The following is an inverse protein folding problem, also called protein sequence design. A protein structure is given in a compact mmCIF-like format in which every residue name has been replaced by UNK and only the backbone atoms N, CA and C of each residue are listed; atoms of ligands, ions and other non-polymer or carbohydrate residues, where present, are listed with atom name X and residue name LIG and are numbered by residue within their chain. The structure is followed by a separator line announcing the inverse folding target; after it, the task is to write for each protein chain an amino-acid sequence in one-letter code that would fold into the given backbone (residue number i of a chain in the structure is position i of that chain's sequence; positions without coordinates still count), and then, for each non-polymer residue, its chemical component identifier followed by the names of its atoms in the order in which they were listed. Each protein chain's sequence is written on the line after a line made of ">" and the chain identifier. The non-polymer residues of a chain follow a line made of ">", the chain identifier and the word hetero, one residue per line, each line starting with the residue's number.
data_IF_191778646371
#
_entry.id   IF_191778646371
#
_cell.length_a   1.000
_cell.length_b   1.000
_cell.length_c   1.000
_cell.angle_alpha   90.00
_cell.angle_beta   90.00
_cell.angle_gamma   90.00
#
_symmetry.space_group_name_H-M   'P 1'
#
loop_
_entity.id
_entity.type
_entity.pdbx_description
1 polymer ?
#
# COMPACT_ATOMS: atom_id res chain seq x y z
N UNK A 1 -20.77 -4.52 -25.72
CA UNK A 1 -20.55 -3.24 -24.69
C UNK A 1 -20.41 -2.34 -24.90
N UNK A 2 -20.45 -1.35 -24.66
CA UNK A 2 -20.16 0.21 -25.31
C UNK A 2 -18.48 0.18 -24.99
N UNK A 3 -18.14 1.03 -26.00
CA UNK A 3 -15.96 1.31 -25.68
C UNK A 3 -16.45 2.82 -25.29
N UNK A 4 -15.33 2.81 -24.20
CA UNK A 4 -15.35 4.26 -23.90
C UNK A 4 -13.27 4.70 -24.13
N UNK A 5 -13.16 5.64 -24.76
CA UNK A 5 -12.26 5.73 -24.95
C UNK A 5 -11.50 6.87 -23.65
N UNK A 6 -10.01 6.24 -23.18
CA UNK A 6 -9.32 7.22 -22.35
C UNK A 6 -8.11 7.57 -22.81
N UNK A 7 -7.94 9.40 -22.89
CA UNK A 7 -6.46 10.12 -23.49
C UNK A 7 -6.15 10.20 -22.31
N UNK A 8 -4.46 9.86 -21.82
CA UNK A 8 -3.54 10.18 -20.67
C UNK A 8 -2.98 10.86 -21.38
N UNK A 9 -2.38 12.23 -20.71
CA UNK A 9 -1.26 13.28 -20.86
C UNK A 9 0.04 12.72 -20.54
N UNK A 10 0.97 12.12 -21.26
CA UNK A 10 2.40 11.26 -20.53
C UNK A 10 3.51 12.28 -21.17
N UNK A 11 4.44 12.41 -20.27
CA UNK A 11 5.93 12.92 -21.03
C UNK A 11 6.46 11.87 -21.78
N UNK A 12 6.82 12.33 -22.71
CA UNK A 12 7.07 11.39 -23.70
C UNK A 12 8.60 10.22 -23.83
N UNK A 13 9.20 10.82 -22.76
CA UNK A 13 10.37 9.75 -22.16
C UNK A 13 9.99 8.81 -21.52
N UNK A 14 8.84 9.51 -20.61
CA UNK A 14 7.92 8.49 -19.88
C UNK A 14 7.48 7.06 -20.80
N UNK A 15 6.64 7.80 -21.48
CA UNK A 15 5.68 6.72 -22.75
C UNK A 15 6.91 6.06 -23.25
N UNK A 16 8.00 6.17 -23.71
CA UNK A 16 9.04 5.34 -24.26
C UNK A 16 9.73 4.22 -23.57
N UNK A 17 9.88 4.47 -22.44
CA UNK A 17 10.30 3.96 -21.20
C UNK A 17 9.31 2.64 -20.94
N UNK A 18 8.11 3.21 -20.67
CA UNK A 18 7.30 2.21 -20.26
C UNK A 18 6.54 1.32 -21.59
N UNK A 19 6.79 1.72 -22.61
CA UNK A 19 6.47 0.86 -24.16
C UNK A 19 7.53 -0.72 -23.60
N UNK A 20 8.89 0.01 -23.45
CA UNK A 20 10.18 -0.73 -23.45
C UNK A 20 9.62 -2.12 -22.92
N UNK A 21 9.08 -1.37 -21.46
CA UNK A 21 8.82 -2.39 -20.38
C UNK A 21 7.65 -3.50 -20.78
N UNK A 22 6.69 -2.77 -21.50
CA UNK A 22 5.49 -3.91 -21.80
C UNK A 22 5.92 -4.43 -22.46
N UNK A 23 6.90 -4.34 -24.10
CA UNK A 23 6.98 -5.19 -25.26
C UNK A 23 8.13 -6.00 -24.30
N UNK A 24 9.13 -6.14 -23.41
CA UNK A 24 9.79 -6.94 -23.30
C UNK A 24 8.97 -8.25 -22.44
N UNK A 25 7.52 -7.99 -22.26
CA UNK A 25 6.53 -8.95 -21.78
C UNK A 25 6.25 -9.36 -22.53
N UNK A 26 6.11 -8.87 -24.12
CA UNK A 26 5.27 -9.09 -25.21
C UNK A 26 4.37 -8.42 -25.61
N UNK A 27 4.33 -7.37 -24.44
CA UNK A 27 2.49 -6.49 -24.61
C UNK A 27 2.59 -5.03 -24.67
N UNK A 28 1.74 -4.86 -25.67
CA UNK A 28 1.36 -3.13 -25.66
C UNK A 28 1.12 -2.53 -24.10
N UNK A 29 1.16 -0.82 -24.02
CA UNK A 29 0.56 -0.36 -23.23
C UNK A 29 -0.89 0.17 -23.32
N UNK A 30 -1.20 -0.49 -24.02
CA UNK A 30 -3.11 -0.56 -24.11
C UNK A 30 -3.10 -1.68 -23.36
N UNK A 31 -2.71 -2.65 -23.53
CA UNK A 31 -2.98 -4.32 -22.74
C UNK A 31 -2.86 -4.28 -21.50
N UNK A 32 -1.30 -3.43 -21.12
CA UNK A 32 -0.99 -2.96 -19.32
C UNK A 32 -2.17 -2.41 -18.68
N UNK A 33 -2.27 -1.33 -19.17
CA UNK A 33 -3.34 -0.01 -19.05
C UNK A 33 -4.79 -1.05 -18.81
N UNK A 34 -5.38 -1.90 -19.92
CA UNK A 34 -6.40 -3.09 -19.33
C UNK A 34 -6.17 -3.48 -18.59
N UNK A 35 -5.06 -4.09 -18.18
CA UNK A 35 -4.99 -4.77 -17.27
C UNK A 35 -4.31 -4.58 -15.95
N UNK A 36 -4.24 -3.54 -15.61
CA UNK A 36 -4.48 -2.73 -14.60
C UNK A 36 -5.83 -2.12 -14.14
N UNK A 37 -6.60 -1.54 -14.70
CA UNK A 37 -7.76 -1.64 -14.36
C UNK A 37 -8.92 -2.90 -14.03
N UNK A 38 -8.52 -4.09 -14.93
CA UNK A 38 -8.91 -4.97 -14.48
C UNK A 38 -8.82 -5.53 -13.49
N UNK A 39 -7.11 -5.42 -12.56
CA UNK A 39 -6.56 -5.62 -11.60
C UNK A 39 -7.75 -4.59 -10.34
N UNK A 40 -7.59 -3.27 -10.36
CA UNK A 40 -8.27 -2.48 -9.58
C UNK A 40 -9.50 -3.36 -9.43
N UNK A 41 -10.40 -3.58 -10.38
CA UNK A 41 -11.73 -4.23 -10.21
C UNK A 41 -11.93 -5.50 -9.27
N UNK A 42 -10.75 -6.22 -9.60
CA UNK A 42 -10.82 -7.80 -8.88
C UNK A 42 -10.67 -7.63 -7.32
N UNK A 43 -9.06 -6.76 -7.25
CA UNK A 43 -8.89 -6.38 -5.68
C UNK A 43 -9.75 -5.66 -5.36
N UNK A 44 -10.58 -4.10 -5.94
CA UNK A 44 -11.02 -3.46 -5.36
C UNK A 44 -9.54 -2.10 -4.78
N UNK A 45 -9.05 -2.17 -5.15
CA UNK A 45 -7.69 -1.71 -4.72
C UNK A 45 -6.67 -0.83 -5.64
N UNK A 46 -5.93 -0.13 -5.72
CA UNK A 46 -4.94 0.44 -6.80
C UNK A 46 -3.84 -0.58 -6.49
N UNK A 47 -3.17 -1.51 -7.97
CA UNK A 47 -2.29 -2.33 -7.81
C UNK A 47 -1.28 -1.63 -7.91
N UNK A 48 -0.87 -0.88 -6.96
CA UNK A 48 1.07 0.11 -7.13
C UNK A 48 1.28 0.12 -5.20
N UNK A 49 2.29 -0.08 -5.63
CA UNK A 49 3.48 0.32 -3.93
C UNK A 49 3.65 1.36 -3.97
N UNK A 50 2.26 2.25 -2.80
CA UNK A 50 2.81 3.56 -2.66
C UNK A 50 3.38 3.88 -1.19
N UNK A 51 4.23 3.14 -1.05
CA UNK A 51 5.35 2.81 0.19
C UNK A 51 7.05 3.73 0.17
N UNK A 52 6.44 4.77 -1.35
CA UNK A 52 7.83 4.93 -1.59
C UNK A 52 7.87 6.53 -0.42
N UNK A 53 6.61 6.41 0.99
CA UNK A 53 6.50 6.90 2.14
C UNK A 53 7.16 6.30 3.20
N UNK A 54 8.51 6.13 3.49
CA UNK A 54 8.97 5.76 4.55
C UNK A 54 8.39 6.15 5.61
N UNK A 55 8.16 5.41 6.57
CA UNK A 55 7.33 5.82 8.28
C UNK A 55 7.98 7.19 8.33
N UNK A 56 7.66 8.01 8.93
CA UNK A 56 7.69 9.55 9.39
C UNK A 56 8.89 9.37 10.40
N UNK A 57 9.61 9.94 11.21
CA UNK A 57 10.38 9.46 12.37
C UNK A 57 9.86 8.72 13.71
N UNK A 58 8.49 9.72 13.73
CA UNK A 58 7.96 9.65 15.17
C UNK A 58 7.28 8.00 14.57
N UNK A 59 6.52 7.36 13.38
CA UNK A 59 6.06 6.17 12.71
C UNK A 59 7.16 5.28 13.22
N UNK A 60 8.45 5.13 13.00
CA UNK A 60 9.86 4.25 13.06
C UNK A 60 10.42 4.50 14.23
N UNK A 61 10.06 5.57 15.06
CA UNK A 61 10.78 5.15 16.50
C UNK A 61 9.00 4.43 17.46
N UNK A 62 8.28 5.15 17.01
CA UNK A 62 6.96 4.08 17.24
C UNK A 62 7.47 2.65 17.12
N UNK A 63 7.91 1.92 15.93
CA UNK A 63 8.39 0.79 15.77
C UNK A 63 9.18 0.37 16.70
N UNK A 64 10.28 1.05 16.83
CA UNK A 64 11.49 0.16 17.24
C UNK A 64 11.11 0.43 18.48
N UNK A 65 10.25 1.40 19.73
CA UNK A 65 10.29 1.14 21.05
C UNK A 65 9.52 -0.67 20.58
N UNK A 66 7.96 -0.90 20.33
CA UNK A 66 7.18 -1.22 20.44
C UNK A 66 8.52 -2.90 20.36
N UNK A 67 8.85 -2.89 18.89
CA UNK A 67 10.14 -4.15 19.19
C UNK A 67 11.11 -4.57 20.17
N UNK A 68 11.31 -3.66 21.06
CA UNK A 68 12.30 -3.24 21.95
C UNK A 68 11.08 -3.83 23.24
N UNK A 69 9.95 -3.45 23.47
CA UNK A 69 9.34 -4.12 24.32
C UNK A 69 8.85 -5.61 24.34
N UNK A 70 8.31 -5.75 22.75
CA UNK A 70 8.32 -7.72 22.88
C UNK A 70 9.99 -8.12 23.18
N UNK A 71 10.83 -7.79 22.85
CA UNK A 71 11.99 -8.23 22.87
C UNK A 71 12.47 -8.25 24.70
N UNK A 72 11.89 -7.56 25.18
CA UNK A 72 12.21 -7.26 26.71
C UNK A 72 11.21 -8.07 27.61
N UNK A 73 9.90 -8.59 26.90
CA UNK A 73 8.57 -9.09 27.59
C UNK A 73 7.90 -8.05 28.31
N UNK A 74 8.17 -7.18 28.41
CA UNK A 74 7.17 -5.91 28.73
C UNK A 74 6.31 -4.88 28.33
N UNK A 75 5.94 -5.82 27.42
CA UNK A 75 4.39 -5.79 26.61
C UNK A 75 3.16 -6.17 27.52
N UNK A 76 2.34 -5.49 27.34
CA UNK A 76 0.94 -6.12 27.94
C UNK A 76 0.53 -6.80 27.07
N UNK A 77 0.19 -7.85 27.78
CA UNK A 77 -0.56 -9.38 26.88
C UNK A 77 -2.31 -8.94 26.99
N UNK A 78 -2.87 -9.24 26.30
CA UNK A 78 -4.48 -9.50 26.72
C UNK A 78 -4.96 -11.04 26.30
N UNK A 79 -5.94 -11.46 26.76
CA UNK A 79 -6.26 -13.18 26.85
C UNK A 79 -8.31 -13.08 25.73
N UNK A 80 -8.44 -11.53 25.72
CA UNK A 80 -9.32 -10.96 24.86
C UNK A 80 -9.21 -10.15 23.82
N UNK A 81 -10.12 -9.92 22.85
CA UNK A 81 -10.21 -8.75 22.22
C UNK A 81 -11.00 -7.37 22.94
N UNK A 82 -11.75 -8.34 24.26
CA UNK A 82 -12.38 -6.61 24.77
C UNK A 82 -11.53 -6.20 26.11
N UNK A 83 -10.78 -7.46 26.71
CA UNK A 83 -9.88 -6.72 27.27
C UNK A 83 -8.82 -6.09 27.15
N UNK A 84 -8.07 -6.20 25.62
CA UNK A 84 -7.59 -5.06 24.99
C UNK A 84 -7.99 -3.80 24.78
N UNK A 85 -9.08 -3.54 24.04
CA UNK A 85 -10.01 -2.93 23.75
C UNK A 85 -10.37 -1.53 25.19
N UNK A 86 -10.76 -2.25 26.36
CA UNK A 86 -10.94 -1.65 27.56
C UNK A 86 -10.15 -1.07 28.17
N UNK A 87 -8.55 -1.71 27.80
CA UNK A 87 -6.91 -1.49 28.26
C UNK A 87 -6.49 0.01 27.48
N UNK A 88 -7.11 -0.52 26.48
CA UNK A 88 -6.57 1.20 25.20
C UNK A 88 -7.30 2.27 25.77
N UNK A 89 -8.34 1.93 26.31
CA UNK A 89 -9.28 3.32 26.17
C UNK A 89 -9.05 3.66 27.64
N UNK A 90 -8.74 3.44 28.82
CA UNK A 90 -8.47 3.02 30.17
C UNK A 90 -7.23 4.52 30.02
N UNK A 91 -5.98 4.09 28.83
CA UNK A 91 -4.35 4.92 28.63
C UNK A 91 -4.70 6.06 28.18
N UNK A 92 -5.94 6.34 27.77
CA UNK A 92 -6.44 7.60 27.02
C UNK A 92 -6.80 8.89 27.44
N UNK A 93 -7.12 8.99 28.89
CA UNK A 93 -7.07 9.53 30.23
C UNK A 93 -6.97 10.33 30.93
N UNK A 94 -5.09 10.21 30.42
CA UNK A 94 -4.08 11.38 31.04
C UNK A 94 -3.79 12.44 29.94
#
# INVERSE_FOLDING_TARGET
>A
MPASTLTIRLNQDLKDQAAEVAESYGLDLSTVVRAFFTEMVHTNSIPLSLDYRQPNAESEAALLETKRMIAAGSGSTFTSGREMIEAALSQGED
#
